data_IF_341975718108
#
_entry.id   IF_341975718108
#
_cell.length_a   1.000
_cell.length_b   1.000
_cell.length_c   1.000
_cell.angle_alpha   90.00
_cell.angle_beta   90.00
_cell.angle_gamma   90.00
#
_symmetry.space_group_name_H-M   'P 1'
#
loop_
_entity.id
_entity.type
_entity.pdbx_description
1 polymer ?
#
# COMPACT_ATOMS: atom_id res chain seq x y z
N UNK A 1 -11.90 15.49 -27.06
CA UNK A 1 -11.32 14.21 -26.45
C UNK A 1 -11.94 13.69 -25.10
N UNK A 2 -12.67 13.00 -24.30
CA UNK A 2 -12.89 13.27 -22.98
C UNK A 2 -11.69 12.81 -22.39
N UNK A 3 -11.10 13.12 -21.21
CA UNK A 3 -9.80 13.53 -20.80
C UNK A 3 -10.03 11.51 -19.75
N UNK A 4 -9.40 11.07 -19.60
CA UNK A 4 -9.38 9.75 -18.90
C UNK A 4 -8.05 9.46 -17.69
N UNK A 5 -8.14 11.36 -17.36
CA UNK A 5 -7.48 11.33 -16.38
C UNK A 5 -8.91 11.26 -14.65
N UNK A 6 -7.80 10.21 -13.89
CA UNK A 6 -8.43 9.87 -12.66
C UNK A 6 -8.73 8.15 -12.54
N UNK A 7 -8.83 7.26 -13.48
CA UNK A 7 -8.84 5.55 -13.00
C UNK A 7 -7.73 5.18 -12.06
N UNK A 8 -7.87 5.67 -10.49
CA UNK A 8 -7.02 4.93 -9.52
C UNK A 8 -6.78 3.54 -9.39
N UNK A 9 -7.61 2.70 -10.00
CA UNK A 9 -7.53 1.32 -9.62
C UNK A 9 -7.46 0.66 -11.18
N UNK A 10 -5.91 0.74 -11.52
CA UNK A 10 -5.50 -0.19 -12.46
C UNK A 10 -5.90 -1.53 -12.64
N UNK A 11 -4.88 -2.54 -11.63
CA UNK A 11 -5.31 -3.84 -11.33
C UNK A 11 -5.84 -3.90 -10.12
N UNK A 12 -7.16 -4.13 -9.91
CA UNK A 12 -7.82 -4.23 -8.84
C UNK A 12 -7.36 -5.34 -8.17
N UNK A 13 -7.13 -6.82 -8.59
CA UNK A 13 -6.59 -7.65 -7.96
C UNK A 13 -5.10 -7.42 -7.28
N UNK A 14 -3.99 -7.15 -7.95
CA UNK A 14 -3.17 -6.74 -7.51
C UNK A 14 -3.18 -5.48 -6.47
N UNK A 15 -4.10 -4.51 -6.44
CA UNK A 15 -4.11 -3.78 -5.61
C UNK A 15 -4.59 -3.96 -3.92
N UNK A 16 -5.47 -4.98 -4.14
CA UNK A 16 -6.55 -5.24 -2.88
C UNK A 16 -5.97 -6.59 -2.33
N UNK A 17 -4.65 -7.43 -3.35
CA UNK A 17 -3.78 -7.96 -2.27
C UNK A 17 -2.47 -7.33 -1.38
N UNK A 18 -1.98 -6.27 -2.32
CA UNK A 18 -1.15 -5.35 -2.04
C UNK A 18 -1.40 -4.67 -0.72
N UNK A 19 -2.71 -4.21 -0.71
CA UNK A 19 -3.26 -3.30 0.57
C UNK A 19 -3.48 -4.68 2.16
N UNK A 20 -4.40 -5.88 1.58
CA UNK A 20 -4.73 -6.88 2.59
C UNK A 20 -2.97 -7.11 3.07
N UNK A 21 -1.85 -7.03 2.32
CA UNK A 21 -0.64 -7.96 2.66
C UNK A 21 -0.04 -6.55 3.87
N UNK A 22 -0.22 -5.23 3.36
CA UNK A 22 0.04 -4.36 4.58
C UNK A 22 -0.73 -4.55 5.19
N UNK A 23 -2.01 -4.35 5.18
CA UNK A 23 -3.14 -3.83 6.29
C UNK A 23 -2.90 -5.38 7.39
N UNK A 24 -2.79 -6.82 6.70
CA UNK A 24 -2.28 -7.58 7.57
C UNK A 24 -1.56 -7.86 8.56
N UNK A 25 -0.36 -7.07 8.40
CA UNK A 25 0.87 -6.57 9.32
C UNK A 25 0.26 -5.81 10.17
N UNK A 26 -0.41 -5.36 10.29
CA UNK A 26 -0.92 -3.96 11.12
C UNK A 26 -1.66 -5.06 12.40
N UNK A 27 -2.67 -5.82 11.91
CA UNK A 27 -4.00 -6.30 13.22
C UNK A 27 -3.11 -7.24 13.97
N UNK A 28 -1.89 -7.84 13.95
CA UNK A 28 -1.21 -8.23 15.42
C UNK A 28 -1.42 -6.96 16.23
N UNK A 29 -0.09 -6.11 15.56
CA UNK A 29 0.29 -4.65 16.15
C UNK A 29 -1.17 -4.11 17.23
N UNK A 30 -1.88 -3.85 16.42
CA UNK A 30 -3.59 -3.24 16.52
C UNK A 30 -3.89 -3.80 17.74
N UNK A 31 -4.05 -5.36 18.01
CA UNK A 31 -4.57 -5.91 19.17
C UNK A 31 -3.50 -5.94 20.33
N UNK A 32 -2.14 -5.92 20.24
CA UNK A 32 -1.53 -6.21 21.28
C UNK A 32 -1.50 -4.55 22.13
N UNK A 33 -1.49 -3.33 20.98
CA UNK A 33 -1.70 -2.31 21.77
C UNK A 33 -2.61 -2.37 22.93
N UNK A 34 -3.98 -2.32 22.84
CA UNK A 34 -5.07 -2.13 23.50
C UNK A 34 -5.02 -3.13 24.63
N UNK A 35 -4.02 -4.20 24.93
CA UNK A 35 -4.08 -5.20 25.66
C UNK A 35 -3.06 -4.77 26.51
N UNK A 36 -1.93 -3.89 25.95
CA UNK A 36 -0.29 -3.30 26.59
C UNK A 36 -1.27 -1.84 27.42
N UNK A 37 -2.21 -1.44 26.93
CA UNK A 37 -2.49 -0.30 27.20
C UNK A 37 -3.34 -0.35 28.59
N UNK A 38 -4.40 -1.88 28.77
CA UNK A 38 -5.01 -2.27 29.80
C UNK A 38 -4.53 -2.49 31.08
N UNK A 39 -3.33 -3.20 30.52
CA UNK A 39 -2.29 -3.93 31.78
C UNK A 39 -1.37 -3.07 32.12
N UNK A 40 -0.89 -1.79 31.71
CA UNK A 40 -0.26 -0.60 32.29
C UNK A 40 -1.16 0.13 33.06
N UNK A 41 -2.48 0.58 32.71
CA UNK A 41 -3.60 1.20 33.62
C UNK A 41 -3.55 0.50 34.85
N UNK A 42 -4.05 -1.11 34.63
CA UNK A 42 -4.15 -1.25 36.26
C UNK A 42 -2.93 -1.43 36.77
N UNK A 43 -2.04 -1.58 36.51
CA UNK A 43 -0.78 -1.45 36.89
C UNK A 43 -0.14 -0.17 37.85
N UNK A 44 -1.09 1.19 36.97
CA UNK A 44 -0.94 2.18 38.15
C UNK A 44 -1.77 2.57 38.53
N UNK A 45 -3.18 1.97 38.28
CA UNK A 45 -3.79 1.78 39.73
C UNK A 45 -3.87 1.67 40.99
N UNK A 46 -3.38 0.11 40.49
CA UNK A 46 -2.88 -0.95 41.51
C UNK A 46 -1.39 0.07 42.95
N UNK A 47 -0.81 0.78 41.77
CA UNK A 47 0.48 1.33 42.30
C UNK A 47 0.38 2.63 43.29
N UNK A 48 -0.77 3.40 42.80
CA UNK A 48 -1.35 4.62 43.53
C UNK A 48 -2.22 4.61 44.36
N UNK A 49 -3.24 3.53 44.66
CA UNK A 49 -3.96 3.45 45.09
C UNK A 49 -4.07 1.96 45.95
N UNK A 50 -2.86 1.31 46.59
CA UNK A 50 -2.83 0.22 47.47
C UNK A 50 -3.95 -0.62 48.39
N UNK A 51 -4.17 0.93 49.30
CA UNK A 51 -5.40 0.00 50.17
C UNK A 51 -6.72 -0.06 49.35
N UNK A 52 -7.21 0.01 47.78
CA UNK A 52 -8.23 0.07 47.70
C UNK A 52 -9.15 -1.50 47.49
N UNK A 53 -9.43 -2.00 48.57
CA UNK A 53 -10.51 -3.03 48.81
C UNK A 53 -11.67 -3.43 48.13
N UNK A 54 -12.02 -2.14 47.23
CA UNK A 54 -13.26 -2.08 46.42
C UNK A 54 -12.73 -1.37 45.34
N UNK A 55 -11.94 -2.15 44.89
CA UNK A 55 -11.14 -1.15 43.34
C UNK A 55 -12.87 -1.11 42.43
N UNK A 56 -14.16 -1.63 42.32
CA UNK A 56 -15.52 -1.44 41.48
C UNK A 56 -15.64 -0.01 42.46
N UNK A 57 -15.62 0.75 43.56
CA UNK A 57 -16.29 1.74 44.03
C UNK A 57 -15.70 2.96 43.38
N UNK A 58 -14.41 3.15 42.80
CA UNK A 58 -13.63 4.18 42.20
C UNK A 58 -14.31 4.42 40.56
N UNK A 59 -15.13 6.01 40.46
CA UNK A 59 -15.19 6.18 39.03
C UNK A 59 -14.41 5.79 37.69
N UNK A 60 -12.86 5.21 38.27
CA UNK A 60 -12.13 4.79 37.77
C UNK A 60 -12.38 3.51 36.34
N UNK A 61 -13.80 2.73 37.31
CA UNK A 61 -13.72 1.91 36.01
C UNK A 61 -14.66 2.19 34.63
N UNK A 62 -15.30 3.55 34.82
CA UNK A 62 -15.99 3.99 33.52
C UNK A 62 -14.74 4.56 33.08
N UNK A 63 -14.20 5.40 33.40
CA UNK A 63 -12.76 6.13 33.03
C UNK A 63 -11.51 5.03 31.84
N UNK A 64 -11.73 3.64 32.21
CA UNK A 64 -10.87 3.01 31.57
C UNK A 64 -11.98 2.85 30.93
N UNK A 65 -12.69 2.08 30.70
CA UNK A 65 -13.70 1.70 29.62
C UNK A 65 -13.94 3.16 28.53
N UNK A 66 -14.06 4.10 28.66
CA UNK A 66 -13.84 5.29 27.90
C UNK A 66 -12.60 5.42 27.19
N UNK A 67 -11.47 5.75 28.06
CA UNK A 67 -10.26 5.23 27.28
C UNK A 67 -9.97 4.16 26.35
N UNK A 68 -10.41 3.04 26.58
CA UNK A 68 -10.15 1.97 25.72
C UNK A 68 -11.14 2.02 24.67
N UNK A 69 -12.52 2.46 24.77
CA UNK A 69 -13.48 2.77 23.67
C UNK A 69 -12.74 3.84 22.80
N UNK A 70 -12.54 4.77 23.14
CA UNK A 70 -11.86 6.04 22.55
C UNK A 70 -10.31 5.76 21.32
N UNK A 71 -9.70 4.20 22.14
CA UNK A 71 -8.37 3.84 21.18
C UNK A 71 -8.68 3.04 20.44
N UNK A 72 -9.88 2.19 20.86
CA UNK A 72 -10.32 0.93 19.71
C UNK A 72 -11.03 2.22 18.05
N UNK A 73 -12.28 2.94 18.57
CA UNK A 73 -12.83 3.81 17.55
C UNK A 73 -11.39 4.65 16.83
N UNK A 74 -10.09 5.35 17.11
CA UNK A 74 -9.24 5.83 16.74
C UNK A 74 -8.31 4.82 15.85
N UNK A 75 -8.05 3.62 16.68
CA UNK A 75 -7.45 2.04 15.71
C UNK A 75 -8.43 2.15 14.91
N UNK A 76 -9.85 1.99 15.00
CA UNK A 76 -10.02 1.33 13.23
C UNK A 76 -10.55 2.57 12.30
N UNK A 77 -10.62 3.53 12.52
CA UNK A 77 -10.25 4.64 11.49
C UNK A 77 -8.53 4.83 10.90
N UNK A 78 -7.44 4.68 12.31
CA UNK A 78 -6.47 4.82 11.56
C UNK A 78 -6.29 3.29 10.75
N UNK A 79 -6.80 2.31 10.78
CA UNK A 79 -6.73 0.86 10.01
C UNK A 79 -7.64 0.86 8.65
N UNK A 80 -8.79 1.84 9.14
CA UNK A 80 -9.44 2.25 7.19
C UNK A 80 -8.78 3.08 6.48
N UNK A 81 -7.75 4.38 7.60
CA UNK A 81 -6.89 5.06 6.40
C UNK A 81 -5.87 4.64 5.92
N UNK A 82 -5.25 3.58 6.41
CA UNK A 82 -3.97 2.91 6.34
C UNK A 82 -4.58 1.88 5.27
N UNK A 83 -5.25 1.34 5.27
CA UNK A 83 -6.02 0.99 3.78
C UNK A 83 -6.10 1.42 2.38
N UNK A 84 -7.13 2.50 2.85
CA UNK A 84 -7.17 3.70 1.63
C UNK A 84 -6.09 4.14 0.90
N UNK A 85 -4.98 4.40 2.24
CA UNK A 85 -3.67 4.80 1.60
C UNK A 85 -2.71 3.49 0.96
N UNK A 86 -2.87 2.79 1.04
CA UNK A 86 -2.00 1.76 0.72
C UNK A 86 -2.72 1.38 -1.01
N UNK A 87 -4.24 1.27 -1.12
CA UNK A 87 -4.79 1.27 -2.23
C UNK A 87 -4.34 2.40 -2.88
N UNK A 88 -3.82 3.63 -2.69
CA UNK A 88 -3.95 4.98 -3.29
C UNK A 88 -2.28 4.67 -3.65
N UNK A 89 -1.31 4.13 -2.66
CA UNK A 89 0.10 3.71 -2.66
C UNK A 89 0.73 2.98 -4.05
N UNK A 90 -0.56 1.53 -3.99
CA UNK A 90 -0.12 0.49 -5.11
C UNK A 90 -0.37 0.86 -6.25
N UNK A 91 -1.10 1.87 -6.67
CA UNK A 91 -1.05 2.26 -8.26
C UNK A 91 0.23 3.00 -8.45
N UNK A 92 0.98 3.71 -7.68
CA UNK A 92 2.18 3.72 -8.31
C UNK A 92 3.52 2.65 -8.60
N UNK A 93 2.61 1.49 -8.07
CA UNK A 93 3.42 -0.01 -8.43
C UNK A 93 2.69 -0.76 -9.84
N UNK A 94 1.04 -0.37 -9.90
CA UNK A 94 0.26 -0.94 -10.65
C UNK A 94 0.41 -0.64 -11.72
N UNK A 95 0.65 1.00 -11.76
CA UNK A 95 0.39 1.76 -13.47
C UNK A 95 2.10 1.28 -14.22
N UNK A 96 2.97 1.26 -13.71
CA UNK A 96 4.14 1.60 -14.25
C UNK A 96 4.45 -0.38 -14.79
N UNK A 97 3.91 -1.56 -13.91
CA UNK A 97 4.00 -2.58 -13.96
C UNK A 97 3.14 -2.96 -15.29
N UNK A 98 1.85 -2.50 -15.58
CA UNK A 98 0.74 -2.92 -16.59
C UNK A 98 1.27 -2.04 -17.87
N UNK A 99 1.64 -0.76 -17.65
CA UNK A 99 2.75 -0.04 -19.21
C UNK A 99 3.38 -1.09 -19.42
N UNK A 100 4.45 -1.43 -18.50
CA UNK A 100 5.28 -2.31 -18.76
C UNK A 100 5.09 -3.92 -19.90
N UNK A 101 3.99 -4.03 -19.24
CA UNK A 101 3.46 -5.41 -19.79
C UNK A 101 2.80 -5.49 -21.18
N UNK A 102 2.09 -3.97 -21.44
CA UNK A 102 1.77 -3.83 -22.42
C UNK A 102 2.65 -3.24 -23.55
N UNK A 103 4.02 -2.89 -23.08
CA UNK A 103 5.09 -2.63 -24.11
C UNK A 103 5.76 -4.15 -24.23
N UNK A 104 5.80 -5.03 -23.31
CA UNK A 104 6.43 -6.23 -23.89
C UNK A 104 5.52 -6.78 -25.08
N UNK A 105 3.88 -6.94 -24.75
CA UNK A 105 3.63 -7.41 -26.03
C UNK A 105 3.44 -6.94 -27.49
N UNK A 106 3.35 -5.68 -27.19
CA UNK A 106 3.56 -4.40 -27.98
C UNK A 106 4.99 -4.85 -29.26
N UNK A 107 6.31 -5.35 -28.13
CA UNK A 107 7.84 -6.23 -29.04
C UNK A 107 7.35 -7.06 -29.77
N UNK A 108 6.36 -8.31 -28.76
CA UNK A 108 6.12 -9.86 -29.39
C UNK A 108 5.99 -9.81 -30.15
N UNK A 109 5.03 -8.53 -30.96
CA UNK A 109 4.04 -8.63 -32.03
C UNK A 109 4.81 -7.79 -33.24
N UNK A 110 5.83 -7.52 -32.79
CA UNK A 110 6.78 -6.96 -33.48
C UNK A 110 6.85 -5.58 -33.66
N UNK A 111 6.11 -4.92 -33.17
CA UNK A 111 6.10 -3.60 -33.06
C UNK A 111 7.16 -2.97 -32.12
N UNK A 112 8.33 -2.17 -32.82
CA UNK A 112 9.55 -2.02 -31.66
C UNK A 112 9.54 -0.31 -31.46
N UNK A 113 8.44 0.49 -31.95
CA UNK A 113 8.18 1.74 -31.75
C UNK A 113 7.66 2.04 -31.17
N UNK A 114 7.02 0.67 -29.70
CA UNK A 114 6.45 1.18 -28.45
C UNK A 114 7.39 1.42 -27.63
N UNK A 115 6.99 3.05 -26.63
CA UNK A 115 8.03 4.02 -25.94
C UNK A 115 7.14 3.88 -25.08
N UNK A 116 7.78 3.22 -23.75
CA UNK A 116 6.78 3.30 -22.21
C UNK A 116 7.78 4.70 -21.50
N UNK A 117 6.61 5.62 -21.16
CA UNK A 117 7.23 6.61 -20.54
C UNK A 117 6.22 6.35 -18.87
N UNK A 118 6.41 6.30 -17.89
CA UNK A 118 6.30 6.41 -16.65
C UNK A 118 6.07 7.98 -16.00
N UNK A 119 5.21 7.98 -15.03
CA UNK A 119 4.60 9.32 -14.29
C UNK A 119 6.28 9.65 -13.66
N UNK A 120 6.54 10.95 -13.52
CA UNK A 120 7.24 11.61 -12.70
C UNK A 120 6.88 11.32 -11.25
N UNK A 121 7.83 11.33 -10.33
CA UNK A 121 7.86 10.08 -9.42
C UNK A 121 7.09 9.00 -8.97
N UNK A 122 7.40 8.64 -10.47
CA UNK A 122 7.40 7.03 -10.13
C UNK A 122 8.77 6.58 -9.56
N UNK A 123 8.83 5.08 -9.14
CA UNK A 123 10.34 4.76 -8.89
C UNK A 123 11.23 4.07 -9.76
N UNK A 124 10.17 4.06 -10.56
CA UNK A 124 11.05 2.82 -12.27
C UNK A 124 11.24 3.93 -13.39
N UNK A 125 11.14 4.91 -13.22
CA UNK A 125 11.74 5.75 -14.68
C UNK A 125 13.08 5.24 -15.18
N UNK A 126 14.17 4.53 -14.42
CA UNK A 126 15.57 4.07 -15.07
C UNK A 126 15.04 2.87 -16.12
N UNK A 127 13.91 1.73 -15.43
CA UNK A 127 13.17 0.61 -15.90
C UNK A 127 12.32 1.30 -16.96
N UNK A 128 11.70 2.33 -17.42
CA UNK A 128 11.43 2.82 -18.93
C UNK A 128 12.53 2.84 -19.77
N UNK A 129 13.60 3.56 -19.10
CA UNK A 129 14.68 3.75 -20.26
C UNK A 129 15.63 2.88 -20.38
N UNK A 130 16.00 1.67 -20.02
CA UNK A 130 15.83 0.59 -19.88
C UNK A 130 15.26 -0.06 -21.06
N UNK A 131 14.18 0.02 -21.07
CA UNK A 131 12.94 -0.82 -21.74
C UNK A 131 13.15 -0.22 -23.21
N UNK A 132 13.00 1.23 -23.42
CA UNK A 132 12.91 1.69 -24.51
C UNK A 132 14.40 1.50 -25.11
N UNK A 133 15.64 1.31 -24.34
CA UNK A 133 17.32 1.28 -25.18
C UNK A 133 16.88 -0.25 -25.96
N UNK A 134 15.96 -1.38 -24.91
CA UNK A 134 15.77 -2.67 -25.67
C UNK A 134 15.43 -2.57 -26.52
N UNK A 135 14.67 -1.75 -26.64
CA UNK A 135 13.36 -1.92 -27.89
C UNK A 135 14.47 -1.28 -29.07
N UNK A 136 14.44 -0.05 -28.83
CA UNK A 136 15.27 -0.03 -29.77
C UNK A 136 16.76 -0.67 -30.55
N UNK A 137 17.52 -1.10 -29.39
CA UNK A 137 18.21 -2.40 -29.70
C UNK A 137 17.70 -3.72 -31.19
N UNK A 138 16.36 -3.98 -30.52
CA UNK A 138 15.71 -5.24 -31.65
C UNK A 138 15.10 -4.25 -32.45
N UNK A 139 14.73 -2.87 -32.19
CA UNK A 139 14.50 -2.80 -33.88
C UNK A 139 15.75 -2.63 -34.82
N UNK A 140 16.87 -2.00 -34.16
CA UNK A 140 18.04 -1.78 -34.77
C UNK A 140 18.50 -3.29 -35.87
N UNK A 141 18.61 -4.34 -34.82
CA UNK A 141 18.80 -5.68 -35.41
C UNK A 141 18.22 -6.20 -36.40
N UNK A 142 16.72 -6.35 -36.02
CA UNK A 142 15.61 -6.68 -36.77
C UNK A 142 15.63 -6.21 -38.20
N UNK A 143 16.11 -4.79 -38.30
CA UNK A 143 16.06 -3.80 -39.27
C UNK A 143 17.30 -4.52 -40.29
N UNK A 144 18.85 -4.12 -39.88
CA UNK A 144 19.70 -4.97 -40.44
C UNK A 144 19.95 -6.08 -40.93
N UNK A 145 19.04 -6.81 -40.55
CA UNK A 145 18.55 -8.10 -40.84
C UNK A 145 17.81 -8.49 -42.38
N UNK A 146 17.14 -7.50 -42.34
CA UNK A 146 16.09 -7.41 -43.49
C UNK A 146 16.62 -6.76 -45.00
N UNK A 147 17.89 -6.02 -44.54
CA UNK A 147 19.11 -5.74 -45.64
C UNK A 147 19.68 -6.46 -46.11
N UNK A 148 19.87 -7.52 -45.72
CA UNK A 148 20.43 -8.56 -46.10
C UNK A 148 19.99 -9.85 -46.85
N UNK A 149 18.69 -9.65 -47.60
CA UNK A 149 17.86 -10.67 -48.23
C UNK A 149 17.26 -10.05 -49.43
#
# INVERSE_FOLDING_TARGET
MPNQRKIILINKKFQFMFAFFVTSWLIPLSLIYPLIVYRLFNVFVEYNFPDTNNISALPIGNTKIQILSLIIILEAIFLLLTFLFSLFLSNKIAGPLFKLQKGLREIENGNFDFNIQFRTGDQFSELSNNFNTMASALKREYSHNWELV
#
